data_IF_241118219452
#
_entry.id   IF_241118219452
#
_cell.length_a   1.000
_cell.length_b   1.000
_cell.length_c   1.000
_cell.angle_alpha   90.00
_cell.angle_beta   90.00
_cell.angle_gamma   90.00
#
_symmetry.space_group_name_H-M   'P 1'
#
loop_
_entity.id
_entity.type
_entity.pdbx_description
1 polymer ?
#
# COMPACT_ATOMS: atom_id res chain seq x y z
N UNK A 1 -38.73 -49.57 -44.25
CA UNK A 1 -36.94 -48.86 -44.08
C UNK A 1 -36.88 -47.59 -44.08
N UNK A 2 -37.16 -47.16 -43.29
CA UNK A 2 -37.19 -45.42 -43.05
C UNK A 2 -37.38 -45.20 -41.55
N UNK A 3 -35.95 -45.24 -40.61
CA UNK A 3 -36.48 -44.72 -39.19
C UNK A 3 -34.81 -44.42 -38.70
N UNK A 4 -33.72 -43.26 -39.38
CA UNK A 4 -32.94 -43.33 -38.98
C UNK A 4 -32.02 -41.75 -38.61
N UNK A 5 -33.00 -41.05 -39.44
CA UNK A 5 -32.44 -39.72 -39.85
C UNK A 5 -33.17 -39.04 -38.70
N UNK A 6 -33.97 -38.73 -38.17
CA UNK A 6 -34.56 -37.67 -36.75
C UNK A 6 -33.79 -38.21 -35.59
N UNK A 7 -32.82 -39.05 -34.75
CA UNK A 7 -32.32 -38.84 -34.10
C UNK A 7 -30.39 -38.25 -33.92
N UNK A 8 -29.91 -38.08 -34.72
CA UNK A 8 -28.60 -37.64 -34.95
C UNK A 8 -28.60 -35.77 -35.19
N UNK A 9 -29.82 -35.11 -35.74
CA UNK A 9 -30.08 -33.92 -35.41
C UNK A 9 -30.28 -33.11 -34.04
N UNK A 10 -30.73 -33.96 -33.50
CA UNK A 10 -31.43 -33.83 -31.60
C UNK A 10 -30.04 -33.48 -31.03
N UNK A 11 -28.86 -34.48 -31.08
CA UNK A 11 -27.91 -33.93 -30.46
C UNK A 11 -26.94 -33.58 -30.83
N UNK A 12 -26.94 -32.98 -31.82
CA UNK A 12 -25.96 -31.25 -32.37
C UNK A 12 -26.42 -30.73 -32.07
N UNK A 13 -27.94 -30.64 -31.82
CA UNK A 13 -28.70 -28.85 -31.61
C UNK A 13 -28.05 -28.71 -29.68
N UNK A 14 -28.27 -29.87 -28.96
CA UNK A 14 -28.32 -30.07 -27.46
C UNK A 14 -26.37 -29.84 -27.55
N UNK A 15 -25.63 -30.34 -28.38
CA UNK A 15 -24.22 -30.13 -28.00
C UNK A 15 -23.91 -28.90 -28.41
N UNK A 16 -24.71 -27.96 -29.22
CA UNK A 16 -24.42 -26.70 -29.43
C UNK A 16 -24.96 -26.05 -28.41
N UNK A 17 -25.88 -25.99 -27.60
CA UNK A 17 -26.51 -25.19 -26.75
C UNK A 17 -25.38 -25.88 -25.17
N UNK A 18 -24.81 -26.79 -25.17
CA UNK A 18 -24.02 -27.08 -24.11
C UNK A 18 -22.64 -26.21 -24.23
N UNK A 19 -22.36 -25.65 -25.48
CA UNK A 19 -21.08 -25.18 -25.86
C UNK A 19 -21.50 -23.62 -25.73
N UNK A 20 -22.44 -23.35 -25.34
CA UNK A 20 -22.98 -21.25 -25.35
C UNK A 20 -23.20 -21.30 -23.81
N UNK A 21 -23.80 -22.43 -23.21
CA UNK A 21 -23.89 -22.04 -21.72
C UNK A 21 -22.77 -21.87 -20.90
N UNK A 22 -21.78 -22.51 -21.32
CA UNK A 22 -20.01 -22.71 -20.69
C UNK A 22 -19.34 -21.32 -20.75
N UNK A 23 -19.28 -20.40 -21.82
CA UNK A 23 -18.63 -19.31 -21.76
C UNK A 23 -19.17 -18.15 -20.48
N UNK A 24 -18.88 -18.78 -19.05
CA UNK A 24 -19.41 -17.88 -18.69
C UNK A 24 -18.36 -16.88 -18.39
N UNK A 25 -18.38 -15.56 -18.89
CA UNK A 25 -17.49 -14.60 -19.46
C UNK A 25 -16.97 -13.70 -18.16
N UNK A 26 -15.78 -13.94 -17.50
CA UNK A 26 -15.12 -13.60 -16.79
C UNK A 26 -15.52 -12.21 -16.64
N UNK A 27 -16.90 -11.62 -15.79
CA UNK A 27 -17.07 -10.43 -15.88
C UNK A 27 -15.50 -9.46 -15.40
N UNK A 28 -15.33 -8.71 -16.45
CA UNK A 28 -14.06 -7.80 -15.93
C UNK A 28 -14.37 -7.47 -14.65
N UNK A 29 -13.30 -7.37 -13.85
CA UNK A 29 -12.94 -6.68 -12.51
C UNK A 29 -13.33 -5.24 -12.45
N UNK A 30 -14.25 -4.98 -11.79
CA UNK A 30 -14.44 -3.29 -11.90
C UNK A 30 -13.39 -2.35 -10.85
N UNK A 31 -13.00 -1.34 -11.18
CA UNK A 31 -12.30 -0.07 -10.51
C UNK A 31 -12.38 -0.48 -8.84
N UNK A 32 -13.79 -0.58 -8.49
CA UNK A 32 -14.23 -0.67 -7.01
C UNK A 32 -14.10 -1.61 -6.65
N UNK A 33 -14.23 -2.89 -7.01
CA UNK A 33 -13.38 -4.51 -6.51
C UNK A 33 -12.34 -4.44 -6.83
N UNK A 34 -11.57 -3.67 -7.63
CA UNK A 34 -10.04 -3.78 -7.68
C UNK A 34 -9.26 -3.12 -6.04
N UNK A 35 -9.99 -1.65 -6.21
CA UNK A 35 -9.42 -0.99 -5.41
C UNK A 35 -9.80 -1.47 -3.95
N UNK A 36 -11.18 -2.17 -3.25
CA UNK A 36 -11.62 -2.81 -2.42
C UNK A 36 -10.77 -4.36 -2.34
N UNK A 37 -10.28 -4.98 -3.15
CA UNK A 37 -8.88 -5.74 -3.01
C UNK A 37 -8.09 -5.43 -2.65
N UNK A 38 -7.21 -4.62 -2.88
CA UNK A 38 -5.80 -3.53 -2.32
C UNK A 38 -6.04 -3.42 -1.41
N UNK A 39 -6.73 -2.77 -0.89
CA UNK A 39 -7.60 -2.28 0.81
C UNK A 39 -7.51 -3.20 1.75
N UNK A 40 -8.16 -4.37 1.12
CA UNK A 40 -8.19 -6.04 1.88
C UNK A 40 -6.78 -6.27 2.06
N UNK A 41 -5.72 -6.23 1.20
CA UNK A 41 -4.84 -6.90 0.87
C UNK A 41 -3.79 -5.71 1.91
N UNK A 42 -3.86 -4.68 1.66
CA UNK A 42 -3.22 -3.42 2.36
C UNK A 42 -3.55 -3.75 4.10
N UNK A 43 -4.80 -3.36 4.30
CA UNK A 43 -5.01 -4.21 5.73
C UNK A 43 -4.47 -4.95 6.65
N UNK A 44 -3.92 -4.90 7.71
CA UNK A 44 -3.42 -5.96 9.09
C UNK A 44 -4.31 -6.41 9.49
N UNK A 45 -4.82 -8.27 9.13
CA UNK A 45 -6.10 -8.82 9.33
C UNK A 45 -5.52 -9.29 10.92
N UNK A 46 -4.29 -9.49 11.34
CA UNK A 46 -3.23 -9.68 12.13
C UNK A 46 -2.27 -8.68 12.52
N UNK A 47 -2.37 -8.45 14.00
CA UNK A 47 -0.95 -7.49 13.93
C UNK A 47 0.10 -7.55 13.77
N UNK A 48 1.32 -6.80 12.95
CA UNK A 48 1.74 -7.30 12.62
C UNK A 48 3.60 -6.72 12.73
N UNK A 49 4.50 -6.75 12.59
CA UNK A 49 6.03 -5.64 12.65
C UNK A 49 6.80 -6.25 11.77
N UNK A 50 7.46 -5.14 11.49
CA UNK A 50 8.50 -5.18 10.86
C UNK A 50 10.15 -4.21 11.48
N UNK A 51 10.58 -5.41 11.45
CA UNK A 51 11.92 -4.83 11.69
C UNK A 51 12.79 -4.00 10.50
N UNK A 52 13.17 -2.53 10.58
CA UNK A 52 13.33 -1.47 8.91
C UNK A 52 14.80 -1.00 9.37
N UNK A 53 15.44 -1.22 8.38
CA UNK A 53 16.82 -0.77 7.96
C UNK A 53 16.41 0.34 6.98
N UNK A 54 16.98 1.81 7.14
CA UNK A 54 16.88 2.81 6.31
C UNK A 54 18.42 2.86 6.09
N UNK A 55 18.37 3.29 4.62
CA UNK A 55 19.28 3.84 3.92
C UNK A 55 19.12 4.62 2.96
N UNK A 56 19.90 5.85 2.67
CA UNK A 56 19.22 7.21 2.14
C UNK A 56 21.15 7.74 1.85
N UNK A 57 20.92 8.70 0.58
CA UNK A 57 22.05 9.15 -0.18
C UNK A 57 23.04 9.69 0.78
N UNK A 58 23.93 10.60 -0.18
CA UNK A 58 25.13 10.88 1.08
C UNK A 58 24.48 12.15 1.71
N UNK A 59 25.34 12.45 3.12
CA UNK A 59 24.69 13.93 3.73
C UNK A 59 23.13 12.87 4.52
N UNK A 60 22.51 11.83 4.51
CA UNK A 60 21.22 11.80 5.46
C UNK A 60 22.22 10.94 6.39
N UNK A 61 21.28 11.52 7.41
CA UNK A 61 21.58 11.03 9.28
C UNK A 61 21.08 9.76 9.29
N UNK A 62 20.21 9.70 8.28
CA UNK A 62 18.96 8.44 9.26
C UNK A 62 19.89 7.26 8.26
N UNK A 63 20.50 7.14 7.64
CA UNK A 63 21.58 5.92 7.26
C UNK A 63 21.84 5.04 8.38
N UNK A 64 21.65 3.56 8.18
CA UNK A 64 21.92 2.64 9.50
C UNK A 64 21.29 2.82 10.60
N UNK A 65 20.02 3.71 10.88
CA UNK A 65 18.79 3.90 12.06
C UNK A 65 18.17 2.85 11.62
N UNK A 66 18.25 1.70 12.93
CA UNK A 66 16.83 0.86 12.74
C UNK A 66 15.69 1.25 13.27
N UNK A 67 14.27 1.44 12.91
CA UNK A 67 12.99 1.73 12.57
C UNK A 67 12.21 0.13 12.92
N UNK A 68 11.27 0.57 13.62
CA UNK A 68 10.19 -0.58 13.96
C UNK A 68 8.99 0.11 13.16
N UNK A 69 8.47 -0.81 12.43
CA UNK A 69 6.76 -0.62 12.11
C UNK A 69 5.92 -1.48 12.61
N UNK A 70 5.03 -1.32 13.23
CA UNK A 70 3.87 -1.95 14.01
C UNK A 70 2.54 -1.74 13.15
N UNK A 71 1.76 -2.69 12.42
CA UNK A 71 0.61 -2.71 11.75
C UNK A 71 -0.41 -3.54 12.62
N UNK A 72 -1.84 -2.71 12.29
CA UNK A 72 -3.02 -3.64 13.21
C UNK A 72 -3.90 -2.42 12.39
N UNK A 73 -5.11 -3.32 11.79
CA UNK A 73 -6.13 -2.59 10.70
C UNK A 73 -5.44 -1.82 10.17
N UNK A 74 -5.71 -0.45 9.96
CA UNK A 74 -5.67 0.31 8.94
C UNK A 74 -4.74 1.48 9.85
N UNK A 75 -4.06 0.90 11.01
CA UNK A 75 -3.28 1.85 11.03
C UNK A 75 -1.41 1.20 11.40
N UNK A 76 -0.65 2.01 11.20
CA UNK A 76 0.57 1.81 10.97
C UNK A 76 1.21 3.01 12.46
N UNK A 77 2.09 2.30 13.27
CA UNK A 77 2.91 2.52 14.27
C UNK A 77 4.29 2.54 13.64
N UNK A 78 4.84 3.66 13.65
CA UNK A 78 6.48 3.71 13.45
C UNK A 78 7.31 4.35 14.58
N UNK A 79 8.40 3.87 14.54
CA UNK A 79 8.94 4.28 15.74
C UNK A 79 10.94 4.21 15.33
N UNK A 80 11.64 5.20 15.24
CA UNK A 80 12.61 5.14 14.69
C UNK A 80 13.56 4.87 16.30
N UNK A 81 14.55 4.61 15.71
CA UNK A 81 15.52 4.56 17.28
C UNK A 81 16.46 5.95 17.16
N UNK A 82 16.59 6.77 18.05
CA UNK A 82 16.72 7.88 18.72
C UNK A 82 15.38 9.03 19.00
N UNK A 83 14.41 8.30 18.67
CA UNK A 83 13.26 9.33 19.06
C UNK A 83 11.83 9.93 18.08
N UNK A 84 12.09 9.53 16.73
CA UNK A 84 10.72 9.97 15.98
C UNK A 84 9.86 8.47 16.44
N UNK A 85 8.52 8.92 16.86
CA UNK A 85 7.31 7.84 16.68
C UNK A 85 6.21 8.41 16.16
N UNK A 86 5.54 7.98 15.18
CA UNK A 86 4.03 8.07 14.84
C UNK A 86 3.58 7.38 14.49
N UNK A 87 2.07 7.35 14.54
CA UNK A 87 0.38 6.40 14.22
C UNK A 87 0.14 6.93 13.53
N UNK A 88 0.23 6.77 12.14
CA UNK A 88 0.06 6.93 10.76
C UNK A 88 -1.84 5.98 10.58
N UNK A 89 -2.50 7.02 10.34
CA UNK A 89 -4.15 6.55 9.34
C UNK A 89 -4.60 7.10 8.57
N UNK A 90 -5.57 6.31 8.00
CA UNK A 90 -5.71 7.36 6.58
C UNK A 90 -6.16 8.56 6.20
N UNK A 91 -6.89 8.82 7.14
CA UNK A 91 -7.14 10.25 7.84
C UNK A 91 -6.50 11.13 8.15
N UNK A 92 -5.38 10.41 9.35
CA UNK A 92 -4.88 11.09 10.50
C UNK A 92 -3.52 10.96 10.67
N UNK A 93 -2.43 11.57 10.36
CA UNK A 93 -1.32 11.42 11.11
C UNK A 93 -0.75 11.88 12.27
N UNK A 94 -0.23 11.39 13.55
CA UNK A 94 0.21 11.81 14.61
C UNK A 94 1.54 11.55 15.04
N UNK A 95 2.31 12.45 15.16
CA UNK A 95 3.74 12.63 15.97
C UNK A 95 3.54 12.80 17.08
N UNK A 96 4.88 11.88 17.92
CA UNK A 96 5.32 12.41 19.05
C UNK A 96 6.08 13.35 19.05
N UNK A 97 5.59 14.73 20.25
CA UNK A 97 7.00 15.78 20.44
C UNK A 97 6.08 16.25 22.03
N UNK A 98 7.69 16.18 22.84
CA UNK A 98 7.37 16.00 23.99
C UNK A 98 6.95 15.16 25.00
N UNK A 99 6.66 14.20 24.49
CA UNK A 99 6.06 13.42 25.20
C UNK A 99 4.35 13.58 24.99
N UNK A 100 4.01 14.00 24.13
CA UNK A 100 2.45 14.07 23.53
C UNK A 100 2.05 14.02 22.65
N UNK A 101 0.84 13.20 21.77
CA UNK A 101 0.82 13.01 20.55
C UNK A 101 -0.17 14.43 19.94
N UNK A 102 0.60 14.82 18.69
CA UNK A 102 0.02 16.13 17.97
C UNK A 102 0.13 15.79 16.97
N UNK A 103 -0.80 16.51 15.76
CA UNK A 103 -1.02 16.24 14.15
C UNK A 103 0.34 16.45 13.42
N UNK A 104 0.54 16.02 12.50
CA UNK A 104 1.82 16.33 11.91
C UNK A 104 2.15 17.21 10.76
N UNK A 105 2.71 17.56 11.24
CA UNK A 105 2.84 18.67 9.70
C UNK A 105 2.93 18.19 8.20
N UNK A 106 1.95 18.84 7.32
CA UNK A 106 2.26 18.32 5.75
C UNK A 106 3.69 18.32 5.03
N UNK A 107 4.08 17.06 4.32
CA UNK A 107 5.49 17.12 4.28
C UNK A 107 6.11 16.48 5.60
N UNK A 108 6.16 16.51 6.74
CA UNK A 108 6.96 15.68 7.59
C UNK A 108 6.97 14.35 7.55
N UNK A 109 8.90 14.35 7.29
CA UNK A 109 9.03 13.02 6.99
C UNK A 109 9.77 11.93 7.82
N UNK A 110 10.26 10.40 7.26
CA UNK A 110 10.67 9.85 8.41
C UNK A 110 11.86 9.87 8.72
N UNK A 111 12.07 9.85 9.77
CA UNK A 111 13.86 10.48 9.91
C UNK A 111 14.80 11.30 9.31
N UNK A 112 14.28 12.67 8.61
CA UNK A 112 14.88 13.59 7.43
C UNK A 112 14.87 13.21 6.45
N UNK A 113 14.22 11.60 5.80
CA UNK A 113 14.26 10.97 4.47
C UNK A 113 13.76 11.62 3.58
N UNK A 114 13.39 11.20 2.51
CA UNK A 114 12.65 11.29 0.97
C UNK A 114 11.27 10.79 1.67
N UNK A 115 11.13 10.38 2.59
CA UNK A 115 9.76 9.24 2.90
C UNK A 115 8.73 10.18 3.05
N UNK A 116 7.77 10.76 3.42
CA UNK A 116 6.97 11.79 4.11
C UNK A 116 6.46 10.25 4.80
N UNK A 117 5.69 10.60 6.00
CA UNK A 117 4.72 9.69 7.13
C UNK A 117 3.68 9.23 6.32
N UNK A 118 2.87 10.68 5.36
CA UNK A 118 1.73 9.99 4.85
C UNK A 118 2.17 8.94 3.41
N UNK A 119 3.52 8.74 3.00
CA UNK A 119 3.62 7.46 2.12
C UNK A 119 3.46 6.23 2.66
N UNK A 120 3.48 6.49 3.97
CA UNK A 120 3.46 5.10 4.46
C UNK A 120 2.26 4.87 4.78
N UNK A 121 1.15 5.52 4.66
CA UNK A 121 -0.41 5.32 5.11
C UNK A 121 -0.84 4.26 4.38
N UNK A 122 -1.63 3.45 5.30
CA UNK A 122 -2.09 1.93 4.81
C UNK A 122 -3.32 2.38 3.89
N UNK A 123 -2.96 1.77 2.53
CA UNK A 123 -4.40 2.09 1.54
C UNK A 123 -5.40 1.78 2.20
N UNK A 124 -6.38 2.73 1.53
CA UNK A 124 -8.21 2.49 1.49
C UNK A 124 -8.51 3.38 0.32
N UNK A 125 -9.85 2.93 -0.43
CA UNK A 125 -9.93 3.69 -1.48
C UNK A 125 -10.74 5.37 -0.92
N UNK A 126 -11.12 5.06 0.24
CA UNK A 126 -11.52 6.90 0.88
C UNK A 126 -10.72 7.62 0.36
N UNK A 127 -9.18 7.41 0.70
CA UNK A 127 -8.21 8.13 0.50
C UNK A 127 -8.00 9.06 -0.98
N UNK A 128 -8.80 8.36 -1.62
CA UNK A 128 -8.38 9.18 -3.34
C UNK A 128 -9.90 9.47 -3.55
N UNK A 129 -9.43 10.34 -4.88
CA UNK A 129 -11.03 11.40 -4.78
C UNK A 129 -11.13 10.68 -6.79
N UNK A 130 -12.14 10.86 -6.91
CA UNK A 130 -11.94 10.36 -8.18
C UNK A 130 -11.43 9.61 -9.29
N UNK A 131 -11.04 8.25 -8.89
CA UNK A 131 -9.46 7.46 -9.21
C UNK A 131 -10.74 7.10 -10.60
N UNK A 132 -9.33 7.07 -11.75
CA UNK A 132 -9.65 6.42 -12.90
C UNK A 132 -8.55 5.48 -13.36
N UNK A 133 -8.81 4.35 -13.92
CA UNK A 133 -7.85 3.95 -14.79
C UNK A 133 -7.58 4.51 -15.82
N UNK A 134 -6.08 4.40 -15.94
CA UNK A 134 -5.60 5.64 -17.09
C UNK A 134 -4.52 4.42 -18.00
N UNK A 135 -4.59 3.35 -17.18
CA UNK A 135 -3.67 1.82 -18.31
C UNK A 135 -4.17 0.84 -17.45
N UNK A 136 -4.16 -0.50 -18.36
CA UNK A 136 -4.64 -1.86 -18.10
C UNK A 136 -3.63 -2.87 -18.82
N UNK A 137 -2.39 -3.00 -18.28
CA UNK A 137 -1.49 -3.25 -19.21
C UNK A 137 -1.09 -4.81 -18.57
N UNK A 138 0.06 -5.51 -18.85
CA UNK A 138 0.84 -6.19 -18.28
C UNK A 138 1.64 -6.13 -16.74
N UNK A 139 2.21 -5.02 -16.49
CA UNK A 139 2.94 -4.51 -16.06
C UNK A 139 1.61 -4.30 -14.69
N UNK A 140 0.64 -4.36 -14.72
CA UNK A 140 -0.53 -4.10 -13.97
C UNK A 140 -1.95 -3.05 -14.44
N UNK A 141 -2.36 -2.68 -13.50
CA UNK A 141 -3.83 -1.45 -13.59
C UNK A 141 -2.87 -0.38 -13.04
N UNK A 142 -3.04 0.69 -13.99
CA UNK A 142 -3.08 1.93 -13.62
C UNK A 142 -3.58 2.88 -13.20
N UNK A 143 -3.71 3.43 -11.93
CA UNK A 143 -4.84 3.71 -11.41
C UNK A 143 -4.68 6.13 -11.00
N UNK A 144 -5.21 6.43 -11.53
CA UNK A 144 -4.89 8.39 -11.53
C UNK A 144 -5.81 8.56 -10.64
N UNK A 145 -5.64 9.32 -9.47
CA UNK A 145 -6.30 10.11 -8.50
C UNK A 145 -6.01 11.25 -7.67
N UNK A 146 -6.85 11.53 -7.37
CA UNK A 146 -5.97 13.20 -6.41
C UNK A 146 -6.54 12.60 -4.91
N UNK A 147 -5.91 13.12 -4.16
CA UNK A 147 -5.90 12.59 -2.59
C UNK A 147 -7.17 13.09 -2.35
N UNK A 148 -8.17 12.62 -1.50
CA UNK A 148 -8.86 13.14 -0.67
C UNK A 148 -9.42 13.71 0.20
N UNK A 149 -8.02 14.02 0.85
CA UNK A 149 -7.74 14.50 1.91
C UNK A 149 -6.73 15.05 2.08
N UNK A 150 -6.43 15.94 3.22
CA UNK A 150 -5.05 16.91 3.34
C UNK A 150 -3.71 16.42 3.25
N UNK A 151 -3.29 16.45 1.88
CA UNK A 151 -2.02 16.12 1.13
C UNK A 151 -0.69 16.57 1.06
N UNK A 152 0.43 16.25 0.90
CA UNK A 152 1.04 16.90 -0.03
C UNK A 152 1.59 17.37 -1.08
N UNK A 153 0.17 16.34 -1.89
CA UNK A 153 0.43 16.08 -3.60
C UNK A 153 -1.25 16.44 -3.81
N UNK A 154 -0.97 16.55 -5.12
CA UNK A 154 -2.65 16.94 -5.50
C UNK A 154 -2.88 15.56 -6.50
N UNK A 155 -2.04 14.71 -6.94
CA UNK A 155 -2.32 13.70 -7.93
C UNK A 155 -1.30 12.69 -7.41
N UNK A 156 -1.92 11.55 -7.85
CA UNK A 156 -1.37 10.29 -7.71
C UNK A 156 -1.26 9.17 -8.86
N UNK A 157 -0.57 8.42 -9.21
CA UNK A 157 -0.63 7.55 -10.42
C UNK A 157 0.29 6.62 -10.00
N UNK A 158 -0.85 5.09 -9.01
CA UNK A 158 -0.75 4.11 -8.64
C UNK A 158 -0.83 2.99 -9.63
N UNK A 159 1.08 2.41 -9.68
CA UNK A 159 0.93 0.69 -10.41
C UNK A 159 0.02 0.09 -9.49
N UNK A 160 -0.96 -1.14 -9.89
CA UNK A 160 -1.29 -2.55 -8.58
C UNK A 160 -1.29 -3.60 -9.61
N UNK A 161 -0.68 -4.24 -8.35
CA UNK A 161 -0.37 -5.68 -9.07
C UNK A 161 -1.65 -6.29 -8.61
N UNK A 162 -2.26 -6.97 -9.83
CA UNK A 162 -3.73 -7.77 -9.89
C UNK A 162 -3.72 -8.98 -9.25
N UNK A 163 -2.02 -9.56 -9.08
CA UNK A 163 -2.02 -10.80 -8.78
C UNK A 163 -2.47 -10.84 -7.30
N UNK A 164 -1.11 -9.83 -6.69
CA UNK A 164 -0.79 -9.15 -5.47
C UNK A 164 -1.57 -8.63 -5.06
N UNK A 165 -2.78 -8.03 -5.56
CA UNK A 165 -3.77 -7.06 -4.79
C UNK A 165 -2.72 -5.61 -4.65
N UNK A 166 -1.95 -5.53 -4.60
CA UNK A 166 -0.75 -4.91 -4.04
C UNK A 166 -0.27 -3.33 -5.17
N UNK A 167 0.29 -2.11 -4.15
CA UNK A 167 0.63 -0.98 -4.98
C UNK A 167 2.10 -1.25 -5.36
N UNK A 168 2.39 -2.03 -6.23
CA UNK A 168 4.12 -1.59 -6.43
C UNK A 168 4.34 -0.76 -6.59
N UNK A 169 3.96 0.48 -7.51
CA UNK A 169 4.84 1.71 -7.56
C UNK A 169 3.38 2.69 -7.64
N UNK A 170 4.13 3.96 -7.13
CA UNK A 170 3.03 5.50 -7.12
C UNK A 170 4.09 6.43 -7.37
N UNK A 171 3.71 7.24 -8.46
CA UNK A 171 3.78 8.78 -8.99
C UNK A 171 3.26 9.74 -8.16
N UNK A 172 4.03 10.59 -7.46
CA UNK A 172 3.51 11.58 -6.53
C UNK A 172 3.33 13.16 -7.50
N UNK A 173 2.70 14.06 -7.75
CA UNK A 173 2.70 15.00 -8.08
C UNK A 173 2.16 16.64 -7.32
N UNK A 174 2.79 17.45 -6.92
CA UNK A 174 2.88 18.22 -6.21
C UNK A 174 1.71 19.21 -6.67
N UNK A 175 1.29 19.26 -8.06
CA UNK A 175 0.51 20.14 -8.63
C UNK A 175 0.10 19.19 -9.61
N UNK A 176 -0.14 19.84 -11.45
CA UNK A 176 -0.70 18.97 -11.95
C UNK A 176 0.71 18.22 -12.49
N UNK A 177 -0.15 17.48 -13.62
CA UNK A 177 0.72 16.22 -14.37
C UNK A 177 2.40 16.05 -14.40
N UNK A 178 2.95 17.28 -15.24
CA UNK A 178 3.68 17.87 -15.55
C UNK A 178 5.32 18.12 -13.82
N UNK A 179 4.52 17.75 -12.50
CA UNK A 179 5.37 18.25 -11.63
C UNK A 179 5.62 17.27 -10.41
N UNK A 180 6.51 15.94 -11.69
CA UNK A 180 6.58 14.80 -10.57
C UNK A 180 7.78 15.08 -9.08
N UNK A 181 7.16 15.22 -8.33
CA UNK A 181 7.81 15.12 -7.24
C UNK A 181 8.77 13.83 -6.45
N UNK A 182 8.26 12.83 -6.60
CA UNK A 182 9.00 11.76 -6.22
C UNK A 182 8.49 10.18 -6.87
N UNK A 183 8.98 9.19 -6.78
CA UNK A 183 8.35 7.88 -7.53
C UNK A 183 8.70 6.99 -5.86
N UNK A 184 7.82 6.16 -5.56
CA UNK A 184 7.95 4.96 -4.97
C UNK A 184 7.93 3.70 -5.48
N UNK A 185 8.84 3.17 -5.15
CA UNK A 185 8.00 1.56 -5.99
C UNK A 185 8.48 0.61 -4.42
N UNK A 186 7.73 -0.27 -4.41
CA UNK A 186 7.55 -1.14 -3.43
C UNK A 186 7.92 -2.63 -4.20
N UNK A 187 8.83 -3.63 -3.67
CA UNK A 187 9.62 -4.94 -4.11
C UNK A 187 9.54 -6.00 -3.02
N UNK A 188 9.93 -7.06 -3.20
CA UNK A 188 10.70 -8.03 -2.26
C UNK A 188 9.04 -8.32 -1.53
N UNK A 189 8.27 -8.92 -2.10
CA UNK A 189 7.28 -8.96 -1.46
C UNK A 189 7.22 -10.40 -1.34
N UNK A 190 6.75 -10.42 0.50
CA UNK A 190 6.01 -11.80 0.89
C UNK A 190 5.25 -11.92 1.67
N UNK A 191 4.53 -13.10 1.99
CA UNK A 191 3.44 -13.05 2.68
C UNK A 191 3.73 -13.08 4.42
N UNK A 192 2.75 -12.31 4.88
CA UNK A 192 3.02 -12.08 6.27
C UNK A 192 1.01 -12.02 6.44
N UNK A 193 0.79 -13.66 6.93
CA UNK A 193 -0.57 -14.44 7.42
C UNK A 193 -0.93 -14.12 5.73
N UNK A 194 -2.16 -13.59 5.30
CA UNK A 194 -2.60 -14.00 4.03
C UNK A 194 -2.83 -12.73 3.17
N UNK A 195 -1.74 -11.35 3.90
CA UNK A 195 -1.18 -10.61 3.10
C UNK A 195 -0.31 -10.24 2.43
N UNK A 196 0.26 -9.50 1.17
CA UNK A 196 1.45 -9.46 0.37
C UNK A 196 1.83 -8.20 1.51
N UNK A 197 2.93 -8.51 1.65
CA UNK A 197 3.66 -7.00 2.18
C UNK A 197 5.08 -6.45 1.52
N UNK A 198 5.95 -5.79 1.19
CA UNK A 198 6.91 -5.17 0.84
C UNK A 198 8.17 -5.26 1.77
N UNK A 199 9.05 -6.47 1.20
CA UNK A 199 10.55 -6.15 1.77
C UNK A 199 11.19 -5.09 1.42
N UNK A 200 11.07 -4.77 0.64
CA UNK A 200 11.38 -3.27 0.16
C UNK A 200 10.71 -2.17 -0.27
N UNK A 201 11.26 -0.68 0.10
CA UNK A 201 10.35 0.37 -0.80
C UNK A 201 11.76 1.61 -0.67
N UNK A 202 11.28 1.89 -1.91
CA UNK A 202 12.63 2.62 -2.38
C UNK A 202 11.52 4.14 -2.75
N UNK A 203 11.83 5.14 -2.49
CA UNK A 203 11.47 6.67 -2.24
C UNK A 203 12.72 7.37 -3.50
N UNK A 204 12.36 7.84 -4.59
CA UNK A 204 13.36 8.99 -5.52
C UNK A 204 12.67 9.99 -5.16
N UNK A 205 13.36 11.12 -4.44
CA UNK A 205 12.95 12.96 -4.41
C UNK A 205 13.32 13.49 -6.24
N UNK A 206 12.80 13.35 -7.00
CA UNK A 206 13.14 13.78 -8.52
C UNK A 206 13.85 15.11 -8.41
N UNK A 207 13.16 16.20 -7.21
CA UNK A 207 13.78 17.52 -7.22
C UNK A 207 14.89 17.56 -6.61
N UNK A 208 15.55 16.77 -5.81
CA UNK A 208 16.43 16.83 -4.77
C UNK A 208 17.38 15.65 -5.08
N UNK A 209 16.93 15.24 -6.43
CA UNK A 209 17.94 13.87 -6.68
C UNK A 209 18.55 12.99 -5.67
N UNK A 210 17.92 12.90 -4.52
CA UNK A 210 17.82 12.20 -3.66
C UNK A 210 17.49 10.63 -3.73
N UNK A 211 17.88 9.81 -2.67
CA UNK A 211 16.94 8.27 -2.91
C UNK A 211 17.27 7.77 -1.41
N UNK A 212 16.02 7.27 -0.61
CA UNK A 212 15.68 6.29 0.18
C UNK A 212 15.29 4.79 0.00
N UNK A 213 16.47 4.05 0.63
CA UNK A 213 15.60 3.03 0.31
C UNK A 213 15.46 1.97 1.93
N UNK A 214 14.17 1.68 2.37
CA UNK A 214 14.19 1.04 3.31
C UNK A 214 14.18 -0.93 3.17
N UNK A 215 14.22 -1.56 4.01
CA UNK A 215 14.17 -2.76 3.95
C UNK A 215 13.30 -3.42 5.43
N UNK A 216 12.49 -4.00 5.09
CA UNK A 216 11.12 -4.40 6.04
C UNK A 216 11.63 -5.72 6.23
N UNK A 217 11.65 -6.56 7.00
CA UNK A 217 11.64 -8.33 7.53
C UNK A 217 10.08 -7.62 8.65
N UNK A 218 8.99 -8.31 7.82
CA UNK A 218 8.09 -8.58 8.52
C UNK A 218 7.66 -9.86 8.76
N UNK A 219 6.95 -10.20 9.75
CA UNK A 219 6.03 -11.32 10.69
C UNK A 219 5.17 -10.77 11.34
N UNK A 220 4.00 -11.71 11.70
CA UNK A 220 3.06 -11.75 12.69
C UNK A 220 3.90 -11.22 14.29
N UNK A 221 2.98 -10.92 14.82
CA UNK A 221 3.23 -9.64 16.33
C UNK A 221 1.79 -10.02 16.88
N UNK A 222 1.27 -10.94 17.22
CA UNK A 222 0.26 -10.76 18.17
C UNK A 222 0.04 -10.03 19.46
N UNK A 223 1.05 -10.31 19.88
CA UNK A 223 2.09 -9.63 21.19
C UNK A 223 2.02 -8.25 21.60
N UNK A 224 1.81 -7.44 20.26
CA UNK A 224 1.83 -6.00 20.19
C UNK A 224 0.52 -4.89 21.08
N UNK A 225 0.57 -4.54 21.82
CA UNK A 225 -0.29 -4.12 22.76
C UNK A 225 -0.89 -3.15 21.98
N UNK A 226 -2.26 -3.17 22.20
CA UNK A 226 -3.41 -2.49 21.45
C UNK A 226 -2.92 -0.88 22.00
N UNK A 227 -2.94 -0.32 22.94
CA UNK A 227 -2.29 0.88 23.41
C UNK A 227 -1.09 1.39 22.32
N UNK A 228 -0.27 1.11 21.92
CA UNK A 228 0.15 1.64 20.72
C UNK A 228 -0.13 2.34 19.57
N UNK A 229 -1.13 1.86 19.00
CA UNK A 229 -2.26 2.32 18.42
C UNK A 229 -3.45 3.32 18.57
N UNK A 230 -3.03 3.44 20.09
CA UNK A 230 -4.02 5.00 20.18
C UNK A 230 -2.92 6.09 20.98
N UNK A 231 -3.40 7.29 20.17
CA UNK A 231 -3.07 8.59 20.81
C UNK A 231 -1.72 9.03 21.63
N UNK A 232 -2.55 8.30 22.73
CA UNK A 232 -2.19 7.90 24.29
C UNK A 232 -0.46 7.70 24.09
N UNK A 233 -0.43 5.97 23.08
CA UNK A 233 0.42 5.51 23.39
C UNK A 233 1.78 5.89 22.64
N UNK A 234 1.47 6.95 21.94
CA UNK A 234 2.69 7.63 21.42
C UNK A 234 3.78 8.59 22.28
N UNK A 235 3.34 8.71 23.65
CA UNK A 235 3.50 9.18 24.55
C UNK A 235 5.24 8.82 25.17
N UNK A 236 5.11 7.40 24.99
CA UNK A 236 6.33 6.30 25.50
C UNK A 236 6.80 5.18 24.40
N UNK A 237 7.95 4.96 24.23
CA UNK A 237 8.66 4.29 23.37
C UNK A 237 7.96 2.77 23.77
N UNK A 238 7.67 2.11 22.62
CA UNK A 238 7.37 1.21 22.47
C UNK A 238 7.09 -0.07 23.07
N UNK A 239 8.55 -0.26 23.81
CA UNK A 239 9.05 -0.98 24.93
C UNK A 239 9.33 -2.24 23.81
N UNK A 240 9.91 -2.43 22.49
CA UNK A 240 9.77 -3.56 22.17
C UNK A 240 11.29 -3.41 21.55
N UNK A 241 12.00 -4.61 21.60
CA UNK A 241 13.74 -4.73 21.15
C UNK A 241 13.71 -4.14 19.83
N UNK A 242 14.84 -3.51 19.71
CA UNK A 242 15.06 -3.26 18.57
C UNK A 242 15.81 -4.43 17.59
N UNK A 243 16.25 -4.17 16.42
CA UNK A 243 16.35 -5.65 15.28
C UNK A 243 18.11 -5.27 15.43
#
# INVERSE_FOLDING_TARGET
>A
MGITRGVRERYVVLALLALLAGTSRARAESLAELLQAVAANARFASPARADVRIACGEGCKATGTPAIFLGRGDALYVEVKGGQRALIRPAQILVARGGKASEAAPGETLADTDVLLEDLAVFTPAVLKQPQISDDGPAGVVVTAAPAGRSSYALLVNTIDRERRAIIRTLYYRDLINNLSKTRRDAAFARVGASWRPGEITVESVRQATKTHLTLSWREAPGVPDALFEPAGLGQPSGLGWP
#
